data_IF_573996340224
#
_entry.id   IF_573996340224
#
_cell.length_a   1.000
_cell.length_b   1.000
_cell.length_c   1.000
_cell.angle_alpha   90.00
_cell.angle_beta   90.00
_cell.angle_gamma   90.00
#
_symmetry.space_group_name_H-M   'P 1'
#
loop_
_entity.id
_entity.type
_entity.pdbx_description
1 polymer ?
#
# COMPACT_ATOMS: atom_id res chain seq x y z
N UNK A 1 3.37 4.57 -1.84
CA UNK A 1 1.76 3.80 -2.50
C UNK A 1 1.73 4.46 -4.25
N UNK A 2 1.25 3.18 -4.84
CA UNK A 2 1.40 3.12 -6.47
C UNK A 2 0.84 4.33 -7.06
N UNK A 3 1.02 4.40 -8.66
CA UNK A 3 0.54 5.48 -9.20
C UNK A 3 -1.19 5.16 -9.22
N UNK A 4 -1.88 6.41 -8.94
CA UNK A 4 -3.26 6.09 -8.79
C UNK A 4 -3.96 7.76 -9.02
N UNK A 5 -4.98 7.48 -9.81
CA UNK A 5 -5.73 8.59 -10.17
C UNK A 5 -6.57 9.43 -9.70
N UNK A 6 -6.37 10.83 -9.45
CA UNK A 6 -6.87 11.84 -8.46
C UNK A 6 -6.06 11.42 -6.92
N UNK A 7 -5.03 10.94 -7.12
CA UNK A 7 -4.15 10.89 -5.98
C UNK A 7 -3.92 12.72 -5.46
N UNK A 8 -4.45 12.92 -4.17
CA UNK A 8 -4.43 14.10 -3.76
C UNK A 8 -3.32 14.15 -3.34
N UNK A 9 -1.56 14.01 -3.96
CA UNK A 9 0.05 14.32 -3.63
C UNK A 9 -0.17 15.42 -2.82
N UNK A 10 -0.64 16.57 -4.43
CA UNK A 10 -0.36 17.71 -4.09
C UNK A 10 -0.87 18.58 -3.24
N UNK A 11 -2.04 17.91 -2.63
CA UNK A 11 -2.97 18.57 -1.61
C UNK A 11 -2.87 18.07 -0.04
N UNK A 12 -1.81 17.29 -0.23
CA UNK A 12 -1.71 16.51 1.80
C UNK A 12 -0.97 17.82 2.52
N UNK A 13 -0.25 18.36 1.86
CA UNK A 13 0.07 19.53 2.81
C UNK A 13 -1.09 20.37 3.11
N UNK A 14 -2.02 21.00 2.26
CA UNK A 14 -2.66 21.88 2.86
C UNK A 14 -3.65 21.33 3.56
N UNK A 15 -3.81 20.04 3.19
CA UNK A 15 -5.43 18.54 3.77
C UNK A 15 -4.69 18.84 5.30
N UNK A 16 -3.16 18.52 5.78
CA UNK A 16 -2.45 18.92 7.19
C UNK A 16 -3.04 19.76 7.96
N UNK A 17 -3.02 21.16 7.35
CA UNK A 17 -2.82 22.13 7.71
C UNK A 17 -4.12 22.40 8.35
N UNK A 18 -5.05 22.24 7.56
CA UNK A 18 -6.73 22.14 7.23
C UNK A 18 -6.85 21.34 8.43
N UNK A 19 -6.62 20.31 8.93
CA UNK A 19 -6.84 18.99 9.95
C UNK A 19 -6.19 19.47 11.18
N UNK A 20 -4.65 19.81 11.29
CA UNK A 20 -4.43 20.83 12.43
C UNK A 20 -4.91 21.98 13.04
N UNK A 21 -5.83 22.88 11.75
CA UNK A 21 -6.47 24.24 12.06
C UNK A 21 -8.03 23.77 13.20
N UNK A 22 -8.16 22.89 12.31
CA UNK A 22 -9.92 22.82 12.69
C UNK A 22 -10.09 21.82 14.23
N UNK A 23 -8.61 21.25 14.96
CA UNK A 23 -8.51 21.28 16.39
C UNK A 23 -9.00 19.53 16.53
N UNK A 24 -9.15 18.79 14.99
CA UNK A 24 -10.06 18.02 15.03
C UNK A 24 -8.97 16.48 16.09
N UNK A 25 -9.30 15.44 16.26
CA UNK A 25 -8.73 14.79 17.00
C UNK A 25 -9.16 13.02 16.36
N UNK A 26 -9.81 12.69 15.64
CA UNK A 26 -10.73 12.10 14.74
C UNK A 26 -10.83 12.37 13.38
N UNK A 27 -10.66 11.78 12.11
CA UNK A 27 -11.12 11.65 10.87
C UNK A 27 -11.44 10.61 10.00
N UNK A 28 -12.51 10.87 8.92
CA UNK A 28 -13.10 9.70 8.18
C UNK A 28 -12.30 10.43 6.86
N UNK A 29 -11.89 8.93 6.36
CA UNK A 29 -11.27 9.49 4.68
C UNK A 29 -11.91 8.46 4.10
N UNK A 30 -13.33 8.70 3.53
CA UNK A 30 -14.56 7.92 3.31
C UNK A 30 -13.91 7.33 1.78
N UNK A 31 -13.20 7.93 0.70
CA UNK A 31 -12.21 7.64 -0.30
C UNK A 31 -11.21 7.17 -0.23
N UNK A 32 -10.21 6.48 0.68
CA UNK A 32 -9.01 6.49 0.75
C UNK A 32 -8.47 6.33 -0.69
N UNK A 33 -8.63 5.02 -1.19
CA UNK A 33 -8.07 4.75 -2.33
C UNK A 33 -6.31 4.54 -1.86
N UNK A 34 -5.15 5.25 -2.25
CA UNK A 34 -4.01 5.10 -1.69
C UNK A 34 -3.67 5.22 -0.10
N UNK A 35 -4.59 5.76 0.83
CA UNK A 35 -4.62 5.76 1.69
C UNK A 35 -3.78 7.30 2.50
N UNK A 36 -3.32 8.21 0.88
CA UNK A 36 -2.60 9.54 1.00
C UNK A 36 -2.64 10.20 2.01
N UNK A 37 -4.00 10.90 2.19
CA UNK A 37 -4.80 11.39 3.47
C UNK A 37 -4.55 11.03 4.42
N UNK A 38 -5.23 10.23 4.43
CA UNK A 38 -5.49 9.30 5.99
C UNK A 38 -3.49 9.41 6.75
N UNK A 39 -3.25 8.59 6.08
CA UNK A 39 -1.94 8.90 6.69
C UNK A 39 -1.29 10.10 6.97
N UNK A 40 -1.30 11.09 6.06
CA UNK A 40 -1.31 12.80 6.73
C UNK A 40 -1.38 12.88 8.26
N UNK A 41 -2.96 12.24 8.16
CA UNK A 41 -4.18 12.68 9.34
C UNK A 41 -3.47 11.59 10.37
N UNK A 42 -3.01 10.21 10.07
CA UNK A 42 -2.31 9.59 11.25
C UNK A 42 -1.06 9.87 12.03
N UNK A 43 -0.06 10.61 10.62
CA UNK A 43 1.20 11.10 11.19
C UNK A 43 1.01 12.65 12.26
N UNK A 44 -0.45 13.27 11.75
CA UNK A 44 -0.81 14.42 12.58
C UNK A 44 -1.42 14.20 13.92
N UNK A 45 -1.36 13.00 14.16
CA UNK A 45 -2.28 12.49 15.39
C UNK A 45 -3.46 12.44 15.76
N UNK A 46 -4.01 12.10 14.61
CA UNK A 46 -5.06 11.60 14.36
C UNK A 46 -5.94 10.48 14.54
N UNK A 47 -6.64 10.40 14.94
CA UNK A 47 -7.77 8.40 14.99
C UNK A 47 -8.21 8.71 13.44
N UNK A 48 -7.62 8.02 12.67
CA UNK A 48 -8.25 7.74 10.92
C UNK A 48 -9.27 6.42 11.35
N UNK A 49 -10.59 6.83 10.76
CA UNK A 49 -10.99 5.82 9.68
C UNK A 49 -11.04 5.83 8.45
N UNK A 50 -10.06 5.03 7.72
CA UNK A 50 -10.37 5.04 5.98
C UNK A 50 -11.23 4.02 5.17
N UNK A 51 -11.44 4.35 4.56
CA UNK A 51 -12.74 3.42 3.64
C UNK A 51 -12.57 3.26 2.20
N UNK A 52 -12.52 2.55 1.57
CA UNK A 52 -12.74 2.49 0.36
C UNK A 52 -13.62 0.81 0.04
N UNK A 53 -14.21 1.12 -1.45
CA UNK A 53 -14.63 -0.59 -2.01
C UNK A 53 -13.22 -1.35 -2.54
N UNK A 54 -12.24 -0.80 -2.87
CA UNK A 54 -11.40 -1.47 -3.42
C UNK A 54 -10.37 -2.55 -2.51
N UNK A 55 -10.61 -3.58 -3.02
CA UNK A 55 -9.66 -4.30 -1.96
C UNK A 55 -7.37 -3.92 -1.40
N UNK A 56 -7.13 -3.48 -2.75
CA UNK A 56 -5.84 -2.97 -2.41
C UNK A 56 -6.15 -1.86 -1.61
N UNK A 57 -6.93 -0.95 -1.55
CA UNK A 57 -6.72 -0.15 -0.17
C UNK A 57 -7.17 -0.34 1.41
N UNK A 58 -7.73 -1.48 1.59
CA UNK A 58 -7.61 -2.10 2.63
C UNK A 58 -6.55 -2.82 3.20
N UNK A 59 -5.58 -3.22 1.99
CA UNK A 59 -4.11 -3.27 2.04
C UNK A 59 -3.43 -2.11 2.75
N UNK A 60 -3.51 -1.36 1.96
CA UNK A 60 -2.23 0.01 2.31
C UNK A 60 -3.48 0.72 3.90
N UNK A 61 -4.30 0.43 4.13
CA UNK A 61 -4.92 1.35 5.11
C UNK A 61 -4.23 -0.14 6.39
N UNK A 62 -4.66 -1.39 6.38
CA UNK A 62 -3.69 -1.74 7.49
C UNK A 62 -2.04 -1.82 7.24
N UNK A 63 -1.26 -1.69 6.33
CA UNK A 63 -0.16 -1.38 6.34
C UNK A 63 0.20 -0.09 6.94
N UNK A 64 -0.29 1.24 6.32
CA UNK A 64 0.16 2.61 6.90
C UNK A 64 -0.82 3.42 7.88
N UNK A 65 -1.92 2.70 8.06
CA UNK A 65 -2.70 3.47 8.64
C UNK A 65 -2.94 2.48 10.09
N UNK A 66 -3.39 1.63 10.61
CA UNK A 66 -3.67 0.78 11.17
C UNK A 66 -2.43 0.02 11.82
N UNK A 67 -0.97 -0.26 10.98
CA UNK A 67 0.07 -0.89 11.94
C UNK A 67 0.52 0.44 12.88
N UNK A 68 0.70 0.15 13.93
CA UNK A 68 1.60 0.58 15.23
C UNK A 68 3.07 0.44 14.62
N UNK A 69 3.69 1.27 14.57
CA UNK A 69 5.62 1.48 14.05
C UNK A 69 5.99 1.39 15.17
N UNK A 70 5.56 1.04 16.63
CA UNK A 70 6.24 0.93 17.67
C UNK A 70 5.61 -0.66 18.27
N UNK A 71 5.06 -1.71 17.70
CA UNK A 71 4.47 -2.96 17.94
C UNK A 71 5.48 -3.37 16.46
N UNK A 72 5.41 -3.30 15.36
CA UNK A 72 6.05 -3.68 14.25
C UNK A 72 8.01 -4.33 14.98
N UNK A 73 8.16 -5.30 14.60
CA UNK A 73 9.48 -5.73 13.85
C UNK A 73 10.46 -5.56 13.16
N UNK A 74 10.96 -4.29 12.95
CA UNK A 74 11.37 -4.22 11.95
C UNK A 74 12.50 -5.29 10.86
N UNK A 75 13.33 -5.81 12.19
CA UNK A 75 13.96 -7.18 11.80
C UNK A 75 13.39 -8.27 10.87
N UNK A 76 12.18 -8.83 11.32
CA UNK A 76 11.44 -9.40 10.99
C UNK A 76 10.61 -8.94 9.39
N UNK A 77 10.49 -7.93 9.75
CA UNK A 77 9.85 -7.32 8.16
C UNK A 77 11.40 -6.65 6.80
N UNK A 78 12.37 -6.85 7.67
CA UNK A 78 13.72 -6.97 6.64
C UNK A 78 13.76 -8.15 6.19
N UNK A 79 13.82 -9.46 6.99
CA UNK A 79 14.13 -10.54 6.88
C UNK A 79 12.76 -10.93 5.62
N UNK A 80 11.53 -11.05 5.95
CA UNK A 80 10.44 -11.14 4.97
C UNK A 80 10.98 -11.07 3.76
N UNK A 81 11.40 -9.10 3.52
CA UNK A 81 11.56 -8.77 2.44
C UNK A 81 12.61 -9.33 1.44
N UNK A 82 13.88 -9.18 2.92
CA UNK A 82 15.25 -9.94 2.13
C UNK A 82 14.72 -11.45 1.28
N UNK A 83 13.89 -12.54 2.18
CA UNK A 83 13.78 -13.72 1.36
C UNK A 83 12.75 -13.90 0.05
N UNK A 84 12.06 -12.92 0.26
CA UNK A 84 11.00 -12.74 -0.92
C UNK A 84 11.53 -11.75 -2.09
N UNK A 85 12.62 -11.10 -2.01
CA UNK A 85 13.41 -10.69 -2.95
C UNK A 85 14.79 -11.71 -3.90
N UNK A 86 14.91 -12.98 -2.63
CA UNK A 86 15.69 -13.31 -3.55
C UNK A 86 14.98 -14.74 -4.08
N UNK A 87 13.71 -14.89 -4.15
CA UNK A 87 13.11 -15.71 -5.14
C UNK A 87 13.40 -15.69 -5.93
N UNK A 88 14.08 -17.36 -6.54
CA UNK A 88 13.96 -17.59 -7.82
C UNK A 88 12.55 -17.38 -9.30
N UNK A 89 12.78 -16.59 -9.80
CA UNK A 89 11.30 -16.00 -10.58
C UNK A 89 10.90 -17.14 -11.12
N UNK A 90 9.50 -17.52 -11.29
CA UNK A 90 8.81 -18.55 -11.38
C UNK A 90 7.41 -17.92 -12.23
N UNK A 91 7.76 -18.31 -13.75
CA UNK A 91 6.27 -18.09 -14.52
C UNK A 91 5.51 -18.32 -13.99
N UNK A 92 4.05 -17.75 -13.81
CA UNK A 92 2.49 -18.12 -13.72
C UNK A 92 1.62 -17.69 -14.37
N UNK A 93 0.45 -17.30 -13.57
CA UNK A 93 -1.20 -16.65 -13.99
C UNK A 93 -0.46 -14.81 -14.53
N UNK A 94 0.35 -14.74 -13.38
CA UNK A 94 0.72 -13.12 -13.89
C UNK A 94 1.67 -12.89 -14.85
N UNK A 95 2.46 -13.40 -15.23
CA UNK A 95 3.13 -13.74 -16.22
C UNK A 95 2.55 -13.56 -17.89
N UNK A 96 1.82 -14.80 -17.73
CA UNK A 96 0.71 -15.46 -18.76
C UNK A 96 -0.17 -14.11 -18.98
N UNK A 97 -0.92 -13.93 -18.40
CA UNK A 97 -1.94 -12.52 -18.88
C UNK A 97 -1.03 -11.04 -19.01
N UNK A 98 -0.30 -10.81 -17.93
CA UNK A 98 -0.19 -9.26 -18.34
C UNK A 98 1.43 -9.10 -18.76
N UNK A 99 2.01 -10.56 -18.75
CA UNK A 99 3.53 -9.92 -19.34
C UNK A 99 3.42 -10.72 -20.87
N UNK A 100 2.96 -11.68 -21.13
CA UNK A 100 3.04 -12.44 -22.74
C UNK A 100 1.89 -12.02 -23.59
N UNK A 101 0.64 -12.26 -22.82
CA UNK A 101 -0.42 -11.75 -23.54
C UNK A 101 -1.06 -10.52 -24.01
N UNK A 102 -0.74 -9.62 -22.70
CA UNK A 102 -1.24 -8.36 -22.46
C UNK A 102 0.21 -7.45 -22.40
N UNK A 103 0.93 -7.50 -22.82
CA UNK A 103 2.18 -7.17 -22.85
C UNK A 103 3.02 -5.47 -22.13
N UNK A 104 2.03 -5.55 -20.72
CA UNK A 104 2.29 -4.52 -19.81
C UNK A 104 3.49 -4.75 -18.98
N UNK A 105 3.61 -5.61 -18.60
CA UNK A 105 5.07 -5.84 -18.13
C UNK A 105 6.16 -6.61 -18.47
N UNK A 106 7.52 -6.61 -18.19
CA UNK A 106 8.39 -7.79 -19.11
C UNK A 106 8.18 -9.15 -18.24
N UNK A 107 8.83 -10.01 -19.35
CA UNK A 107 8.74 -11.72 -18.46
C UNK A 107 9.23 -11.84 -17.38
N UNK A 108 10.34 -11.51 -17.10
CA UNK A 108 11.72 -11.57 -16.04
C UNK A 108 10.81 -10.79 -14.54
N UNK A 109 9.83 -9.36 -14.55
CA UNK A 109 9.45 -8.86 -13.54
C UNK A 109 8.07 -10.20 -13.46
N UNK A 110 6.95 -10.13 -14.23
CA UNK A 110 5.85 -10.73 -14.01
C UNK A 110 6.60 -12.11 -13.75
N UNK A 111 7.81 -13.43 -13.54
CA UNK A 111 7.80 -14.41 -13.06
C UNK A 111 8.25 -14.38 -11.31
N UNK A 112 9.17 -12.91 -10.76
CA UNK A 112 9.11 -12.33 -10.03
C UNK A 112 8.19 -12.24 -9.06
N UNK A 113 6.65 -11.70 -9.89
CA UNK A 113 5.44 -11.34 -9.07
C UNK A 113 4.94 -12.57 -8.88
N UNK A 114 4.77 -13.44 -9.69
CA UNK A 114 4.12 -14.95 -9.49
C UNK A 114 4.86 -15.53 -8.10
N UNK A 115 6.22 -16.16 -8.42
CA UNK A 115 7.03 -16.62 -7.04
C UNK A 115 6.63 -15.82 -5.73
N UNK A 116 6.65 -14.69 -6.02
CA UNK A 116 6.50 -13.56 -4.48
C UNK A 116 4.86 -14.78 -4.04
N UNK A 117 4.00 -14.12 -4.80
CA UNK A 117 2.46 -14.20 -4.80
C UNK A 117 2.28 -15.45 -4.43
N UNK A 118 2.94 -16.88 -4.88
CA UNK A 118 2.81 -17.97 -4.35
C UNK A 118 3.46 -18.57 -3.09
N UNK A 119 4.41 -17.82 -2.63
CA UNK A 119 5.02 -17.81 -1.57
C UNK A 119 3.89 -17.34 -0.08
N UNK A 120 3.34 -16.13 -0.49
CA UNK A 120 2.33 -15.69 -0.03
C UNK A 120 0.85 -15.54 0.00
N UNK A 121 0.67 -16.93 -0.74
CA UNK A 121 -1.09 -17.51 -0.80
C UNK A 121 -0.97 -19.16 -0.39
N UNK A 122 0.26 -19.21 0.25
CA UNK A 122 0.66 -21.08 0.73
C UNK A 122 0.55 -20.74 1.98
#
# INVERSE_FOLDING_TARGET
VIKYLGSKRRLVPVLGGLFEASGARTALDLFTGTTRVAQEFKRLGGLVTAVDTARYAEVFARCYVVADADEVDRGEVAEALGRLADLPGEPGYFTDTFCEQSRFFQPFNGARIDAVRNVLEA
#
